data_IF_146854795326
#
_entry.id   IF_146854795326
#
_cell.length_a   1.000
_cell.length_b   1.000
_cell.length_c   1.000
_cell.angle_alpha   90.00
_cell.angle_beta   90.00
_cell.angle_gamma   90.00
#
_symmetry.space_group_name_H-M   'P 1'
#
loop_
_entity.id
_entity.type
_entity.pdbx_description
1 polymer ?
#
# COMPACT_ATOMS: atom_id res chain seq x y z
N UNK A 1 19.78 -11.72 -0.44
CA UNK A 1 18.38 -11.22 -1.26
C UNK A 1 17.55 -10.75 -0.35
N UNK A 2 16.94 -10.13 0.21
CA UNK A 2 15.67 -9.78 1.26
C UNK A 2 14.02 -10.92 0.77
N UNK A 3 13.89 -11.71 1.23
CA UNK A 3 12.99 -12.53 0.03
C UNK A 3 11.95 -12.29 -0.07
N UNK A 4 11.71 -11.65 -1.28
CA UNK A 4 10.51 -10.69 -1.98
C UNK A 4 8.85 -11.15 -1.35
N UNK A 5 8.99 -12.54 -1.44
CA UNK A 5 8.08 -13.30 -0.80
C UNK A 5 7.64 -13.14 0.29
N UNK A 6 8.09 -12.45 1.32
CA UNK A 6 7.95 -12.49 2.85
C UNK A 6 7.27 -11.26 3.22
N UNK A 7 6.18 -10.91 2.70
CA UNK A 7 5.38 -9.88 3.18
C UNK A 7 5.07 -9.23 4.87
N UNK A 8 5.02 -8.55 5.41
CA UNK A 8 4.58 -8.32 6.54
C UNK A 8 3.05 -8.75 6.95
N UNK A 9 2.59 -8.40 8.48
CA UNK A 9 1.67 -8.91 8.94
C UNK A 9 0.52 -7.48 8.00
N UNK A 10 -0.80 -8.37 7.47
CA UNK A 10 -1.71 -8.06 6.67
C UNK A 10 -0.90 -7.49 4.89
N UNK A 11 0.16 -7.71 4.91
CA UNK A 11 0.27 -7.65 3.31
C UNK A 11 -0.28 -9.36 2.58
N UNK A 12 0.09 -8.72 1.49
CA UNK A 12 0.18 -9.79 0.19
C UNK A 12 0.73 -9.68 -0.62
N UNK A 13 1.68 -10.36 -1.41
CA UNK A 13 2.72 -10.25 -2.17
C UNK A 13 1.67 -10.26 -3.52
N UNK A 14 1.70 -9.30 -4.93
CA UNK A 14 1.22 -9.28 -5.70
C UNK A 14 2.12 -9.26 -6.76
N UNK A 15 1.83 -9.38 -7.89
CA UNK A 15 2.73 -9.21 -9.01
C UNK A 15 2.82 -8.02 -9.92
N UNK A 16 2.31 -7.01 -9.11
CA UNK A 16 2.12 -5.52 -10.06
C UNK A 16 1.70 -4.86 -8.64
N UNK A 17 2.15 -4.31 -7.80
CA UNK A 17 1.83 -3.35 -6.65
C UNK A 17 1.97 -1.97 -7.25
N UNK A 18 0.70 -1.23 -6.87
CA UNK A 18 0.83 0.18 -7.40
C UNK A 18 2.17 1.26 -6.83
N UNK A 19 2.94 1.87 -7.77
CA UNK A 19 3.53 3.11 -7.56
C UNK A 19 3.28 4.01 -6.34
N UNK A 20 1.76 4.22 -6.49
CA UNK A 20 1.18 5.38 -5.60
C UNK A 20 0.54 4.51 -5.01
N UNK A 21 0.75 4.17 -3.61
CA UNK A 21 -0.74 3.19 -2.94
C UNK A 21 -0.87 4.26 -2.33
N UNK A 22 -2.17 3.86 -1.67
CA UNK A 22 -3.36 4.62 -0.35
C UNK A 22 -2.47 4.27 0.54
N UNK A 23 -2.51 5.85 1.60
CA UNK A 23 -1.81 5.68 2.75
C UNK A 23 -2.38 6.77 4.05
N UNK A 24 -2.35 6.30 4.58
CA UNK A 24 -3.15 7.07 5.93
C UNK A 24 -3.43 8.60 5.59
N UNK A 25 -1.95 8.98 4.82
CA UNK A 25 -1.69 10.43 4.50
C UNK A 25 -2.73 10.87 3.73
N UNK A 26 -2.32 10.22 2.81
CA UNK A 26 -3.14 10.45 1.35
C UNK A 26 -5.22 9.72 0.90
N UNK A 27 -5.12 9.09 1.90
CA UNK A 27 -6.59 8.68 1.89
C UNK A 27 -7.43 9.45 2.07
N UNK A 28 -7.53 10.90 2.59
CA UNK A 28 -8.09 12.14 3.09
C UNK A 28 -8.10 13.03 1.56
N UNK A 29 -6.78 12.91 0.68
CA UNK A 29 -6.87 14.02 -0.36
C UNK A 29 -6.76 12.97 -1.26
N UNK A 30 -7.28 13.17 -1.89
CA UNK A 30 -7.53 12.13 -3.35
C UNK A 30 -6.24 13.01 -4.36
N UNK A 31 -4.70 12.47 -4.21
CA UNK A 31 -3.90 12.68 -4.62
C UNK A 31 -3.79 11.75 -6.30
N UNK A 32 -4.30 12.05 -7.40
CA UNK A 32 -4.28 11.15 -8.37
C UNK A 32 -2.59 10.53 -8.64
N UNK A 33 -2.54 9.75 -8.83
CA UNK A 33 -1.56 8.82 -8.76
C UNK A 33 -0.72 9.88 -10.70
N UNK A 34 0.33 10.58 -10.80
CA UNK A 34 0.89 11.50 -11.68
C UNK A 34 1.38 10.57 -12.66
N UNK A 35 1.31 9.27 -12.25
CA UNK A 35 2.31 8.18 -13.13
C UNK A 35 1.06 8.25 -14.48
N UNK A 36 1.46 8.05 -15.12
CA UNK A 36 0.95 8.16 -16.75
C UNK A 36 0.49 6.66 -17.32
N UNK A 37 1.50 6.09 -17.01
CA UNK A 37 1.65 4.48 -17.49
C UNK A 37 1.59 4.02 -16.39
N UNK A 38 0.83 2.77 -16.48
CA UNK A 38 1.22 1.75 -15.04
C UNK A 38 1.33 0.99 -14.88
N UNK A 39 2.80 1.53 -14.17
CA UNK A 39 3.88 1.10 -13.54
C UNK A 39 3.69 0.81 -12.20
N UNK A 40 3.61 -0.72 -12.16
CA UNK A 40 3.71 -1.72 -11.04
C UNK A 40 4.95 -2.14 -11.18
N UNK A 41 5.46 -2.96 -10.17
CA UNK A 41 6.33 -4.22 -9.73
C UNK A 41 5.82 -4.90 -8.86
N UNK A 42 6.54 -6.46 -9.04
CA UNK A 42 6.11 -6.95 -7.82
C UNK A 42 6.52 -6.53 -6.47
N UNK A 43 5.82 -6.87 -5.39
CA UNK A 43 5.57 -6.18 -4.25
C UNK A 43 4.56 -6.92 -3.39
N UNK A 44 4.96 -6.45 -1.80
CA UNK A 44 3.62 -6.13 -0.81
C UNK A 44 2.96 -5.52 -0.65
N UNK A 45 1.63 -5.03 -1.12
CA UNK A 45 0.61 -4.44 -0.54
C UNK A 45 0.16 -4.97 0.79
N UNK A 46 -0.20 -3.95 1.34
CA UNK A 46 -1.90 -4.30 2.33
C UNK A 46 -3.11 -4.99 1.39
N UNK A 47 -3.22 -5.68 2.72
CA UNK A 47 -4.56 -6.71 1.83
C UNK A 47 -5.86 -5.64 1.80
N UNK A 48 -6.90 -6.24 1.29
CA UNK A 48 -8.39 -5.63 0.71
C UNK A 48 -8.63 -4.50 2.16
N UNK A 49 -8.91 -3.32 2.08
CA UNK A 49 -9.57 -2.47 2.88
C UNK A 49 -8.71 -1.77 4.23
N UNK A 50 -7.21 -2.30 3.36
CA UNK A 50 -5.91 -1.52 4.56
C UNK A 50 -5.14 -0.54 3.89
N UNK A 51 -4.60 0.01 4.47
CA UNK A 51 -3.43 1.12 4.18
C UNK A 51 -2.58 1.10 4.78
N UNK A 52 -1.45 1.84 4.46
CA UNK A 52 -0.53 1.91 5.24
C UNK A 52 -0.35 3.18 6.45
N UNK A 53 0.09 2.91 7.48
CA UNK A 53 0.37 4.04 8.45
C UNK A 53 1.43 4.81 8.08
N UNK A 54 1.85 6.06 8.87
CA UNK A 54 3.00 6.49 9.12
C UNK A 54 4.39 6.03 9.43
N UNK A 55 4.07 4.48 10.26
CA UNK A 55 4.97 3.36 10.73
C UNK A 55 5.21 2.28 9.89
N UNK A 56 4.46 2.54 8.77
CA UNK A 56 4.42 1.43 7.46
C UNK A 56 3.44 0.20 7.58
N UNK A 57 2.96 0.12 8.79
CA UNK A 57 2.31 -1.06 9.08
C UNK A 57 0.92 -0.69 8.45
N UNK A 58 -0.06 -2.10 7.79
CA UNK A 58 -1.21 -1.93 7.40
C UNK A 58 -2.44 -2.08 8.54
N UNK A 59 -3.15 -0.56 8.30
CA UNK A 59 -4.27 -0.45 9.14
C UNK A 59 -5.26 -0.02 8.53
N UNK A 60 -6.76 -0.42 9.52
CA UNK A 60 -8.05 -0.72 8.52
C UNK A 60 -7.90 0.80 8.14
N UNK A 61 -8.78 1.57 7.05
CA UNK A 61 -8.86 2.71 6.79
C UNK A 61 -9.38 3.74 7.56
N UNK A 62 -10.23 2.70 8.43
CA UNK A 62 -11.28 3.50 9.78
C UNK A 62 -10.07 4.29 10.76
N UNK A 63 -9.04 3.26 10.77
CA UNK A 63 -8.13 3.44 12.14
C UNK A 63 -7.32 4.82 11.68
N UNK A 64 -6.85 5.34 10.20
CA UNK A 64 -6.24 6.70 9.94
C UNK A 64 -7.20 7.43 10.26
N UNK A 65 -8.82 7.50 10.82
CA UNK A 65 -9.39 8.03 11.47
C UNK A 65 -9.74 8.39 12.71
N UNK A 66 -8.91 7.99 13.61
CA UNK A 66 -9.09 7.58 14.98
C UNK A 66 -7.94 8.97 15.33
#
# INVERSE_FOLDING_TARGET
QPNLWRCEKDEEFVNCAPRCPQNCRNIRSYQPCLVLTPVCAPGCVCRSGKVKNDRGDCVSITDCFK
#
